data_IF_805606495239
#
_entry.id   IF_805606495239
#
_cell.length_a   1.000
_cell.length_b   1.000
_cell.length_c   1.000
_cell.angle_alpha   90.00
_cell.angle_beta   90.00
_cell.angle_gamma   90.00
#
_symmetry.space_group_name_H-M   'P 1'
#
loop_
_entity.id
_entity.type
_entity.pdbx_description
1 polymer ?
#
# COMPACT_ATOMS: atom_id res chain seq x y z
N UNK A 1 16.86 -17.93 -11.40
CA UNK A 1 16.27 -16.70 -10.09
C UNK A 1 15.22 -17.85 -9.61
N UNK A 2 15.82 -17.94 -7.88
CA UNK A 2 14.96 -18.58 -7.28
C UNK A 2 13.46 -18.16 -6.99
N UNK A 3 12.43 -18.31 -7.09
CA UNK A 3 11.21 -17.99 -7.62
C UNK A 3 11.15 -17.54 -5.62
N UNK A 4 10.61 -16.52 -5.94
CA UNK A 4 9.93 -15.94 -4.60
C UNK A 4 8.93 -16.73 -4.11
N UNK A 5 8.80 -16.72 -2.81
CA UNK A 5 7.25 -17.37 -2.11
C UNK A 5 5.93 -16.06 -2.38
N UNK A 6 4.75 -16.80 -2.14
CA UNK A 6 3.82 -16.14 -2.00
C UNK A 6 3.84 -15.24 -0.41
N UNK A 7 4.65 -15.54 0.74
CA UNK A 7 5.03 -15.18 1.74
C UNK A 7 5.71 -14.07 2.11
N UNK A 8 7.35 -14.56 1.03
CA UNK A 8 8.39 -13.12 1.13
C UNK A 8 7.17 -12.19 0.06
N UNK A 9 6.58 -12.34 -0.85
CA UNK A 9 5.74 -11.19 -1.88
C UNK A 9 4.79 -10.43 -0.35
N UNK A 10 4.22 -11.36 0.25
CA UNK A 10 2.76 -10.46 1.56
C UNK A 10 4.65 -9.74 2.20
N UNK A 11 5.00 -10.04 2.37
CA UNK A 11 6.30 -9.41 3.53
C UNK A 11 6.49 -7.91 2.88
N UNK A 12 7.15 -8.19 1.73
CA UNK A 12 7.15 -6.83 0.77
C UNK A 12 6.26 -5.81 0.77
N UNK A 13 5.22 -5.71 1.11
CA UNK A 13 3.84 -5.39 1.06
C UNK A 13 3.73 -4.87 2.46
N UNK A 14 3.90 -5.56 3.30
CA UNK A 14 2.96 -5.44 4.79
C UNK A 14 4.01 -4.70 5.96
N UNK A 15 5.32 -5.10 5.65
CA UNK A 15 6.90 -4.50 6.18
C UNK A 15 7.17 -2.94 5.90
N UNK A 16 6.59 -2.18 6.69
CA UNK A 16 6.32 -0.70 6.86
C UNK A 16 8.20 -0.43 6.74
N UNK A 17 8.86 -1.05 7.24
CA UNK A 17 10.27 -0.49 7.83
C UNK A 17 11.31 -0.82 5.81
N UNK A 18 10.95 -2.38 5.42
CA UNK A 18 11.56 -2.89 4.40
C UNK A 18 10.64 -2.36 3.15
N UNK A 19 10.00 -1.24 3.28
CA UNK A 19 9.08 -0.49 1.75
C UNK A 19 10.61 0.64 1.39
N UNK A 20 10.91 1.04 2.57
CA UNK A 20 11.63 2.12 1.88
C UNK A 20 13.07 2.10 1.76
N UNK A 21 12.86 0.53 1.67
CA UNK A 21 14.94 -0.05 1.37
C UNK A 21 14.77 0.04 -0.31
N UNK A 22 13.49 -0.50 -0.83
CA UNK A 22 13.31 -0.25 -2.44
C UNK A 22 12.91 0.72 -3.02
N UNK A 23 11.25 1.46 -2.77
CA UNK A 23 11.09 1.98 -2.88
C UNK A 23 11.25 3.59 -2.55
N UNK A 24 11.91 3.96 -4.11
CA UNK A 24 12.74 5.40 -3.79
C UNK A 24 11.38 6.44 -3.41
N UNK A 25 10.07 6.65 -4.34
CA UNK A 25 9.07 7.67 -3.64
C UNK A 25 8.66 7.31 -1.93
N UNK A 26 8.60 6.71 -1.24
CA UNK A 26 8.44 6.32 -0.04
C UNK A 26 8.98 6.82 0.56
N UNK A 27 8.88 8.52 1.08
CA UNK A 27 9.37 8.96 2.18
C UNK A 27 9.21 8.48 3.98
N UNK A 28 7.93 8.57 3.88
CA UNK A 28 7.50 7.75 5.00
C UNK A 28 6.55 6.79 5.58
N UNK A 29 6.82 5.65 5.82
CA UNK A 29 5.90 4.55 5.99
C UNK A 29 5.84 4.02 7.46
N UNK A 30 4.54 4.06 8.43
CA UNK A 30 4.56 3.71 9.55
C UNK A 30 3.16 3.55 9.96
N UNK A 31 3.18 1.99 10.84
CA UNK A 31 2.37 2.02 11.34
C UNK A 31 2.09 2.83 12.59
N UNK A 32 0.43 3.81 13.04
CA UNK A 32 0.16 4.29 13.75
C UNK A 32 -0.29 3.34 15.13
N UNK A 33 -1.59 2.66 14.84
CA UNK A 33 -2.50 2.19 15.23
C UNK A 33 -2.18 0.46 15.02
N UNK A 34 -2.33 -0.12 16.07
CA UNK A 34 -2.83 -2.11 15.71
C UNK A 34 -3.69 -2.47 16.46
N UNK A 35 -5.02 -2.74 16.19
CA UNK A 35 -6.06 -3.35 16.29
C UNK A 35 -5.82 -5.12 16.23
N UNK A 36 -5.05 -5.57 17.20
CA UNK A 36 -5.12 -6.53 17.46
C UNK A 36 -6.54 -8.04 17.19
N UNK A 37 -7.96 -7.43 17.93
CA UNK A 37 -8.83 -7.94 17.60
C UNK A 37 -9.23 -8.04 16.06
N UNK A 38 -9.10 -6.95 15.62
CA UNK A 38 -10.01 -7.05 14.27
C UNK A 38 -8.74 -7.03 12.94
N UNK A 39 -7.52 -7.48 13.63
CA UNK A 39 -6.05 -7.47 12.99
C UNK A 39 -6.16 -6.53 12.22
N UNK A 40 -6.19 -5.09 12.33
CA UNK A 40 -6.57 -3.93 11.20
C UNK A 40 -5.28 -3.49 12.17
N UNK A 41 -4.60 -2.44 10.88
CA UNK A 41 -3.78 -1.47 10.92
C UNK A 41 -4.34 0.15 10.67
N UNK A 42 -3.48 0.99 11.38
CA UNK A 42 -3.86 2.21 10.99
C UNK A 42 -2.53 2.87 9.94
N UNK A 43 -2.61 2.95 9.21
CA UNK A 43 -1.08 3.00 8.56
C UNK A 43 -1.01 5.04 8.17
N UNK A 44 0.12 5.12 8.05
CA UNK A 44 0.25 6.80 7.67
C UNK A 44 1.40 6.53 6.36
N UNK A 45 1.13 6.76 4.96
CA UNK A 45 2.19 6.79 4.31
C UNK A 45 2.08 7.87 3.25
N UNK A 46 3.63 8.50 3.26
CA UNK A 46 3.81 9.68 2.36
C UNK A 46 4.99 9.43 1.10
N UNK A 47 4.03 9.58 0.13
CA UNK A 47 4.77 9.82 -1.38
C UNK A 47 5.50 10.86 -1.98
N UNK A 48 6.60 10.78 -2.26
CA UNK A 48 7.73 11.82 -2.74
C UNK A 48 6.89 12.26 -4.37
N UNK A 49 6.26 13.26 -4.40
CA UNK A 49 5.67 13.66 -5.97
C UNK A 49 7.20 14.13 -6.61
N UNK A 50 7.04 14.16 -7.98
CA UNK A 50 8.27 15.46 -9.03
C UNK A 50 8.04 16.67 -8.50
N UNK A 51 9.26 16.96 -7.93
CA UNK A 51 10.06 18.17 -7.47
C UNK A 51 9.13 19.28 -7.66
N UNK A 52 8.41 19.70 -8.75
CA UNK A 52 6.94 20.82 -8.78
C UNK A 52 5.70 20.27 -7.88
N UNK A 53 5.28 19.19 -7.68
CA UNK A 53 4.74 19.01 -6.85
C UNK A 53 4.31 18.82 -5.32
N UNK A 54 3.75 19.24 -4.86
CA UNK A 54 3.17 18.96 -3.56
C UNK A 54 3.24 17.08 -3.21
N UNK A 55 3.74 17.06 -2.13
CA UNK A 55 3.90 15.15 -1.82
C UNK A 55 2.42 14.54 -1.27
N UNK A 56 2.52 13.68 -1.69
CA UNK A 56 1.16 12.77 -1.04
C UNK A 56 0.65 12.43 0.08
N UNK A 57 -0.02 12.40 0.97
CA UNK A 57 0.41 11.73 2.12
C UNK A 57 -1.11 10.78 2.61
N UNK A 58 -0.95 9.93 3.08
CA UNK A 58 -2.49 8.49 3.37
C UNK A 58 -2.51 8.64 4.65
N UNK A 59 -3.92 8.23 4.83
CA UNK A 59 -3.89 7.75 6.25
C UNK A 59 -4.86 7.18 6.06
N UNK A 60 -4.74 5.08 6.11
CA UNK A 60 -5.89 4.10 5.38
C UNK A 60 -5.80 3.02 7.03
N UNK A 61 -6.76 1.92 6.87
CA UNK A 61 -6.73 1.01 7.58
C UNK A 61 -6.97 0.07 6.59
N UNK A 62 -6.04 -0.94 7.03
CA UNK A 62 -5.23 -2.30 6.32
C UNK A 62 -5.11 -3.46 6.90
N UNK A 63 -6.20 -4.16 6.29
CA UNK A 63 -6.26 -5.50 6.73
C UNK A 63 -5.63 -6.38 5.94
N UNK A 64 -4.96 -7.88 6.54
CA UNK A 64 -4.49 -8.95 5.86
C UNK A 64 -5.21 -9.70 5.92
N UNK A 65 -5.24 -10.93 5.18
CA UNK A 65 -6.04 -12.12 5.43
C UNK A 65 -5.80 -13.21 4.78
N UNK A 66 -5.26 -14.14 5.14
CA UNK A 66 -5.01 -15.77 4.87
C UNK A 66 -6.39 -16.41 4.73
N UNK A 67 -6.30 -17.09 3.55
CA UNK A 67 -7.72 -17.86 3.45
C UNK A 67 -6.82 -19.41 2.94
N UNK A 68 -6.48 -19.90 3.74
CA UNK A 68 -5.63 -20.94 4.21
C UNK A 68 -6.42 -22.52 2.97
N UNK A 69 -7.80 -22.26 3.22
CA UNK A 69 -8.84 -23.41 2.12
C UNK A 69 -8.75 -22.45 0.96
N UNK A 70 -8.85 -21.37 0.34
CA UNK A 70 -8.78 -21.50 -0.55
C UNK A 70 -7.56 -20.86 -1.25
N UNK A 71 -6.28 -21.29 -1.01
CA UNK A 71 -4.72 -20.69 -0.87
C UNK A 71 -4.84 -19.11 -1.24
N UNK A 72 -4.88 -18.25 -0.65
CA UNK A 72 -5.41 -16.86 -1.14
C UNK A 72 -5.18 -15.99 0.18
N UNK A 73 -4.14 -15.19 -0.42
CA UNK A 73 -3.78 -13.99 0.91
C UNK A 73 -4.40 -12.94 0.11
N UNK A 74 -5.30 -11.83 0.97
CA UNK A 74 -6.05 -10.50 0.85
C UNK A 74 -5.72 -9.65 1.11
N UNK A 75 -4.91 -8.47 0.66
CA UNK A 75 -4.43 -7.33 1.37
C UNK A 75 -5.48 -6.09 1.20
N UNK A 76 -5.96 -5.54 2.04
CA UNK A 76 -7.59 -4.41 2.11
C UNK A 76 -6.83 -2.99 2.47
N UNK A 77 -6.68 -2.04 1.79
CA UNK A 77 -6.57 -0.85 2.22
C UNK A 77 -7.84 0.34 1.93
N UNK A 78 -8.00 1.43 2.95
CA UNK A 78 -9.43 1.69 2.71
C UNK A 78 -8.87 3.40 3.84
N UNK A 79 -8.80 3.82 2.93
CA UNK A 79 -8.84 5.73 3.61
C UNK A 79 -9.86 5.92 5.32
N UNK A 80 -9.33 6.09 6.01
CA UNK A 80 -9.53 6.96 7.05
C UNK A 80 -9.13 8.37 7.60
N UNK A 81 -9.56 8.75 8.87
CA UNK A 81 -8.75 9.82 9.75
C UNK A 81 -8.44 9.19 10.81
N UNK A 82 -7.60 9.61 11.33
CA UNK A 82 -6.75 9.54 12.84
C UNK A 82 -6.20 10.73 13.35
N UNK A 83 -7.24 10.97 14.85
CA UNK A 83 -6.59 12.03 15.49
C UNK A 83 -5.73 12.49 15.84
N UNK A 84 -4.92 11.67 15.81
CA UNK A 84 -3.38 11.75 15.85
C UNK A 84 -2.47 12.25 14.92
N UNK A 85 -3.59 12.08 13.67
CA UNK A 85 -2.60 12.41 12.34
C UNK A 85 -3.56 13.24 11.24
N UNK A 86 -3.88 14.30 11.46
CA UNK A 86 -3.80 15.28 10.68
C UNK A 86 -3.36 15.66 9.67
N UNK A 87 -4.64 16.51 8.38
CA UNK A 87 -3.54 16.68 7.91
C UNK A 87 -2.34 17.95 7.96
N UNK A 88 -1.63 17.22 7.49
CA UNK A 88 -0.35 18.26 7.50
C UNK A 88 0.04 19.26 6.35
N UNK A 89 0.42 20.98 6.85
CA UNK A 89 0.77 21.32 6.03
C UNK A 89 1.75 21.39 5.17
N UNK A 90 2.06 21.93 3.91
CA UNK A 90 3.15 21.21 2.73
C UNK A 90 2.65 20.01 2.21
N UNK A 91 1.64 18.94 2.51
CA UNK A 91 1.39 18.02 2.09
C UNK A 91 -0.21 17.98 1.20
N UNK A 92 -0.36 17.19 0.01
CA UNK A 92 -1.84 17.50 0.15
C UNK A 92 -2.28 15.31 0.39
N UNK A 93 -3.16 15.86 1.49
CA UNK A 93 -4.18 14.44 2.04
C UNK A 93 -4.68 13.98 0.64
N UNK A 94 -4.63 12.76 0.75
CA UNK A 94 -5.71 11.90 -0.13
C UNK A 94 -7.01 10.87 0.80
N UNK A 95 -7.95 11.73 0.34
CA UNK A 95 -8.78 11.44 1.24
C UNK A 95 -9.91 9.91 0.88
N UNK A 96 -10.09 9.93 -0.80
CA UNK A 96 -10.66 8.98 -1.40
C UNK A 96 -9.62 7.59 -1.74
N UNK A 97 -8.94 6.95 -1.33
CA UNK A 97 -7.91 5.88 -1.90
C UNK A 97 -8.95 4.37 -1.24
N UNK A 98 -8.74 3.62 -1.79
CA UNK A 98 -8.53 2.07 -1.65
C UNK A 98 -7.88 1.03 -2.36
N UNK A 99 -7.90 0.40 -1.97
CA UNK A 99 -7.08 -0.89 -2.85
C UNK A 99 -7.52 -2.16 -2.44
N UNK A 100 -7.29 -3.11 -3.04
CA UNK A 100 -7.64 -4.70 -2.92
C UNK A 100 -5.84 -5.16 -3.84
N UNK A 101 -5.69 -6.17 -3.23
CA UNK A 101 -4.89 -7.20 -3.35
C UNK A 101 -4.43 -8.28 -3.13
N UNK A 102 -4.65 -9.51 -4.33
CA UNK A 102 -5.15 -11.01 -4.28
C UNK A 102 -3.90 -11.46 -4.34
N UNK A 103 -3.46 -12.65 -3.68
CA UNK A 103 -2.74 -13.33 -4.01
C UNK A 103 -2.15 -14.36 -3.58
N UNK A 104 -2.00 -15.32 -5.00
CA UNK A 104 -2.37 -16.79 -5.29
C UNK A 104 -1.27 -17.40 -5.38
N UNK A 105 -0.07 -18.27 -4.44
CA UNK A 105 0.67 -19.13 -4.88
C UNK A 105 0.30 -20.42 -5.26
N UNK A 106 0.80 -20.72 -6.39
CA UNK A 106 0.97 -21.41 -8.07
C UNK A 106 1.11 -22.78 -7.02
N UNK A 107 1.26 -23.11 -6.04
CA UNK A 107 1.24 -24.29 -4.98
C UNK A 107 1.32 -24.03 -3.87
N UNK A 108 2.16 -23.49 -2.70
CA UNK A 108 1.96 -23.65 -1.90
C UNK A 108 2.47 -22.21 -1.01
N UNK A 109 2.19 -21.53 0.46
CA UNK A 109 2.26 -20.70 0.40
C UNK A 109 3.99 -20.06 0.67
N UNK A 110 4.79 -20.95 0.97
CA UNK A 110 6.30 -21.62 1.68
C UNK A 110 7.36 -21.67 0.28
N UNK A 111 6.10 -21.86 -0.97
CA UNK A 111 6.82 -22.50 -2.53
C UNK A 111 7.02 -21.28 -3.43
N UNK A 112 8.33 -21.95 -4.07
CA UNK A 112 8.22 -20.66 -5.09
C UNK A 112 7.36 -20.72 -6.40
N UNK A 113 6.49 -19.05 -6.75
CA UNK A 113 5.57 -19.33 -7.77
C UNK A 113 4.40 -18.39 -7.03
N UNK A 114 4.25 -17.61 -7.52
CA UNK A 114 2.86 -16.69 -7.26
C UNK A 114 2.28 -16.31 -8.44
N UNK A 115 0.35 -15.43 -8.33
CA UNK A 115 -0.11 -14.67 -9.39
C UNK A 115 -0.23 -13.65 -7.84
N UNK A 116 -0.26 -12.69 -9.18
CA UNK A 116 -1.26 -11.47 -8.00
C UNK A 116 -1.81 -10.55 -8.50
N UNK A 117 -3.17 -9.84 -8.37
CA UNK A 117 -3.87 -8.56 -8.56
C UNK A 117 -3.90 -7.80 -7.86
N UNK A 118 -3.57 -6.40 -7.96
CA UNK A 118 -3.88 -5.30 -7.63
C UNK A 118 -5.28 -4.72 -8.56
N UNK A 119 -6.23 -4.32 -7.39
CA UNK A 119 -7.40 -3.15 -8.22
C UNK A 119 -7.21 -1.74 -7.03
N UNK A 120 -7.27 -0.87 -7.43
CA UNK A 120 -7.09 0.33 -6.58
C UNK A 120 -7.73 1.45 -7.32
N UNK A 121 -8.21 2.61 -6.46
CA UNK A 121 -8.28 3.42 -6.62
C UNK A 121 -7.94 5.01 -5.52
N UNK A 122 -7.68 5.58 -6.55
CA UNK A 122 -6.74 6.93 -6.07
C UNK A 122 -7.38 7.99 -6.28
N UNK A 123 -7.92 9.12 -5.65
CA UNK A 123 -8.71 10.67 -6.22
C UNK A 123 -7.26 11.68 -5.80
N UNK A 124 -6.57 11.88 -6.43
CA UNK A 124 -5.41 13.06 -6.81
C UNK A 124 -5.79 14.49 -6.52
N UNK A 125 -7.43 14.45 -6.17
CA UNK A 125 -7.78 15.45 -5.89
C UNK A 125 -7.73 16.81 -6.37
N UNK A 126 -6.95 16.70 -7.35
CA UNK A 126 -6.81 17.90 -8.44
C UNK A 126 -6.85 17.43 -10.01
N UNK A 127 -7.15 18.06 -10.74
CA UNK A 127 -7.12 17.66 -12.37
C UNK A 127 -5.14 17.92 -12.47
N UNK A 128 -4.90 16.70 -12.88
CA UNK A 128 -3.58 16.14 -12.93
C UNK A 128 -2.87 16.16 -14.53
N UNK A 129 -2.46 17.42 -14.83
CA UNK A 129 -1.73 17.26 -16.20
C UNK A 129 -1.33 15.96 -16.53
N UNK A 130 -1.17 15.65 -17.76
CA UNK A 130 -1.03 14.21 -18.58
C UNK A 130 0.00 13.48 -18.19
N UNK A 131 1.12 14.56 -17.94
CA UNK A 131 2.47 14.11 -18.28
C UNK A 131 3.04 13.53 -16.46
N UNK A 132 1.73 13.85 -15.44
CA UNK A 132 1.86 12.96 -13.99
C UNK A 132 1.09 11.67 -14.15
N UNK A 133 0.18 11.74 -14.97
CA UNK A 133 -0.68 10.55 -15.12
C UNK A 133 0.42 9.23 -15.30
N UNK A 134 0.97 9.58 -16.38
CA UNK A 134 2.03 8.66 -16.93
C UNK A 134 2.87 8.48 -15.99
N UNK A 135 3.95 9.24 -15.01
CA UNK A 135 4.38 8.90 -13.81
C UNK A 135 4.06 8.04 -12.63
N UNK A 136 2.32 8.41 -12.24
CA UNK A 136 1.69 7.71 -11.64
C UNK A 136 1.78 5.82 -11.73
N UNK A 137 1.14 5.95 -13.23
CA UNK A 137 1.49 4.51 -13.84
C UNK A 137 2.33 3.90 -14.01
N UNK A 138 3.77 4.61 -13.85
CA UNK A 138 4.96 3.88 -14.07
C UNK A 138 5.66 3.50 -12.36
N UNK A 139 5.56 4.08 -11.95
CA UNK A 139 5.67 3.99 -10.16
C UNK A 139 4.49 3.17 -9.02
N UNK A 140 3.99 3.05 -9.86
CA UNK A 140 2.90 2.00 -8.91
C UNK A 140 2.87 0.66 -9.33
#
# INVERSE_FOLDING_TARGET
MVGKTAEDFLQVQINVDFRKEWDQTAIELKILERDPKTETDVVYWELRFPRFFTNRDYVFLRRCKVDETRKVITIINQSTNHSNCPPKSGKHRVKEFWSYMVIKPTTDFDKPGLEFVITYFDNPGIRMPAYISSWLTFTG
#
